data_IF_947463503226
#
_entry.id   IF_947463503226
#
_cell.length_a   1.000
_cell.length_b   1.000
_cell.length_c   1.000
_cell.angle_alpha   90.00
_cell.angle_beta   90.00
_cell.angle_gamma   90.00
#
_symmetry.space_group_name_H-M   'P 1'
#
loop_
_entity.id
_entity.type
_entity.pdbx_description
1 polymer ?
#
# COMPACT_ATOMS: atom_id res chain seq x y z
N UNK A 1 -23.42 -8.27 27.00
CA UNK A 1 -23.27 -6.98 26.02
C UNK A 1 -23.61 -7.20 24.68
N UNK A 2 -24.74 -7.16 24.27
CA UNK A 2 -24.81 -7.58 22.79
C UNK A 2 -24.38 -6.50 21.28
N UNK A 3 -23.30 -7.37 21.75
CA UNK A 3 -22.55 -6.78 20.46
C UNK A 3 -23.11 -6.69 18.67
N UNK A 4 -24.19 -7.16 18.49
CA UNK A 4 -25.07 -7.23 17.23
C UNK A 4 -25.61 -5.98 17.41
N UNK A 5 -26.46 -5.29 18.35
CA UNK A 5 -27.10 -3.89 18.67
C UNK A 5 -26.29 -3.04 18.04
N UNK A 6 -25.54 -3.29 19.24
CA UNK A 6 -24.06 -2.02 19.42
C UNK A 6 -23.55 -1.86 17.50
N UNK A 7 -23.11 -3.09 16.62
CA UNK A 7 -22.91 -2.55 15.14
C UNK A 7 -24.09 -2.37 14.76
N UNK A 8 -25.25 -2.57 14.58
CA UNK A 8 -26.51 -1.76 14.21
C UNK A 8 -26.90 -0.40 14.56
N UNK A 9 -26.13 -0.47 15.75
CA UNK A 9 -26.95 1.02 16.24
C UNK A 9 -25.43 2.29 15.36
N UNK A 10 -24.27 1.90 15.67
CA UNK A 10 -23.49 2.22 14.92
C UNK A 10 -23.37 2.49 13.43
N UNK A 11 -23.53 1.32 12.81
CA UNK A 11 -23.99 1.69 10.83
C UNK A 11 -24.97 2.35 11.02
N UNK A 12 -26.25 2.65 11.35
CA UNK A 12 -26.88 3.65 11.27
C UNK A 12 -26.52 5.16 12.00
N UNK A 13 -26.01 5.40 12.78
CA UNK A 13 -25.27 6.44 13.14
C UNK A 13 -24.48 6.78 12.49
N UNK A 14 -23.38 6.44 11.76
CA UNK A 14 -22.57 6.24 10.38
C UNK A 14 -22.87 6.11 9.53
N UNK A 15 -24.29 6.35 8.81
CA UNK A 15 -24.65 5.84 7.76
C UNK A 15 -24.48 7.13 6.13
N UNK A 16 -23.47 6.44 5.44
CA UNK A 16 -23.31 7.67 4.11
C UNK A 16 -21.62 7.84 4.31
N UNK A 17 -20.98 7.74 5.55
CA UNK A 17 -19.72 7.87 5.80
C UNK A 17 -18.68 7.53 5.01
N UNK A 18 -18.76 6.02 4.39
CA UNK A 18 -18.25 5.50 2.78
C UNK A 18 -18.85 6.41 1.66
N UNK A 19 -19.66 7.01 1.37
CA UNK A 19 -20.02 8.02 0.16
C UNK A 19 -18.82 8.99 0.52
N UNK A 20 -18.97 9.77 1.67
CA UNK A 20 -18.27 11.12 1.86
C UNK A 20 -16.93 10.69 1.77
N UNK A 21 -16.57 9.86 2.69
CA UNK A 21 -14.68 9.41 2.24
C UNK A 21 -14.45 8.95 0.71
N UNK A 22 -15.42 8.43 -0.21
CA UNK A 22 -14.90 7.89 -1.39
C UNK A 22 -15.26 9.50 -1.92
N UNK A 23 -16.16 10.62 -2.15
CA UNK A 23 -16.19 11.86 -2.43
C UNK A 23 -15.01 12.56 -2.21
N UNK A 24 -14.34 12.96 -1.04
CA UNK A 24 -13.36 13.26 -0.72
C UNK A 24 -12.41 12.75 -1.18
N UNK A 25 -11.99 11.60 -1.25
CA UNK A 25 -10.78 11.19 -1.79
C UNK A 25 -10.67 11.75 -3.42
N UNK A 26 -11.97 11.36 -4.35
CA UNK A 26 -12.29 11.86 -5.65
C UNK A 26 -11.91 12.90 -5.69
N UNK A 27 -12.17 13.90 -4.84
CA UNK A 27 -12.29 15.15 -5.44
C UNK A 27 -10.75 15.81 -4.74
N UNK A 28 -10.04 15.36 -4.09
CA UNK A 28 -8.80 15.44 -3.49
C UNK A 28 -7.40 15.96 -4.61
N UNK A 29 -6.90 17.01 -4.82
CA UNK A 29 -5.73 17.05 -5.82
C UNK A 29 -4.41 17.30 -4.73
N UNK A 30 -3.24 16.62 -5.45
CA UNK A 30 -1.83 17.06 -4.74
C UNK A 30 -1.74 18.18 -4.29
N UNK A 31 -2.32 19.24 -4.94
CA UNK A 31 -1.98 20.70 -4.01
C UNK A 31 -2.74 21.40 -3.20
N UNK A 32 -3.71 20.45 -2.76
CA UNK A 32 -4.57 20.65 -1.92
C UNK A 32 -4.34 19.35 -0.39
N UNK A 33 -2.99 18.94 -0.84
CA UNK A 33 -1.99 18.54 0.42
C UNK A 33 -1.14 19.53 1.53
N UNK A 34 -1.41 19.36 2.56
CA UNK A 34 -0.97 20.41 3.53
C UNK A 34 0.70 20.56 3.53
N UNK A 35 1.83 20.98 3.07
CA UNK A 35 3.43 20.57 2.94
C UNK A 35 3.66 20.04 4.47
N UNK A 36 3.20 20.21 5.60
CA UNK A 36 3.74 19.35 6.51
C UNK A 36 3.01 17.87 6.50
N UNK A 37 2.28 17.40 5.98
CA UNK A 37 1.37 15.93 5.58
C UNK A 37 2.30 15.89 4.31
N UNK A 38 2.58 16.31 3.19
CA UNK A 38 3.94 15.72 2.27
C UNK A 38 4.94 15.17 2.68
N UNK A 39 5.40 15.58 3.97
CA UNK A 39 6.77 15.38 4.90
C UNK A 39 6.66 14.22 5.47
N UNK A 40 5.59 13.80 5.97
CA UNK A 40 5.08 12.87 6.78
C UNK A 40 5.04 11.82 5.99
N UNK A 41 4.22 11.88 4.61
CA UNK A 41 4.48 10.97 3.86
C UNK A 41 5.36 10.64 2.95
N UNK A 42 6.80 11.68 2.76
CA UNK A 42 8.37 11.23 2.79
C UNK A 42 8.42 10.30 3.54
N UNK A 43 8.36 10.75 5.03
CA UNK A 43 9.14 9.81 6.25
C UNK A 43 8.11 8.24 5.85
N UNK A 44 6.91 8.33 5.96
CA UNK A 44 6.09 7.32 5.96
C UNK A 44 6.77 6.48 4.71
N UNK A 45 7.30 6.81 3.41
CA UNK A 45 7.69 6.19 1.87
C UNK A 45 9.08 5.55 2.40
N UNK A 46 10.16 6.32 3.52
CA UNK A 46 11.26 6.09 3.26
C UNK A 46 11.20 4.59 4.40
N UNK A 47 10.73 4.83 5.31
CA UNK A 47 10.50 3.83 6.96
C UNK A 47 10.12 2.90 5.91
N UNK A 48 8.99 2.97 4.97
CA UNK A 48 7.98 1.51 4.65
C UNK A 48 8.96 0.91 3.33
N UNK A 49 10.15 1.57 2.54
CA UNK A 49 11.04 1.32 1.62
C UNK A 49 12.19 0.30 2.50
N UNK A 50 12.86 0.88 3.37
CA UNK A 50 13.55 0.29 4.52
C UNK A 50 13.24 -0.77 4.92
N UNK A 51 11.86 -0.65 6.02
CA UNK A 51 11.24 -1.96 6.27
C UNK A 51 11.13 -3.33 5.69
N UNK A 52 10.55 -2.60 3.92
CA UNK A 52 10.75 -3.80 2.77
C UNK A 52 11.86 -4.12 3.23
N UNK A 53 13.19 -3.55 2.33
CA UNK A 53 13.89 -4.40 1.70
C UNK A 53 14.75 -4.99 2.56
N UNK A 54 14.58 -4.42 4.17
CA UNK A 54 15.34 -5.46 5.19
C UNK A 54 14.44 -6.62 5.24
N UNK A 55 12.96 -6.91 5.61
CA UNK A 55 12.00 -7.72 5.21
C UNK A 55 12.42 -8.77 3.97
N UNK A 56 13.26 -8.44 2.72
CA UNK A 56 13.18 -9.70 1.98
C UNK A 56 14.50 -10.11 2.64
N UNK A 57 15.55 -10.19 3.23
CA UNK A 57 15.93 -10.82 4.05
C UNK A 57 15.65 -12.10 4.74
N UNK A 58 14.57 -12.02 5.58
CA UNK A 58 14.06 -12.65 6.28
C UNK A 58 13.60 -14.22 5.43
N UNK A 59 13.11 -15.03 6.42
CA UNK A 59 12.26 -16.28 5.54
C UNK A 59 11.21 -15.90 4.99
N UNK A 60 10.17 -15.72 5.74
CA UNK A 60 9.02 -15.43 4.74
C UNK A 60 8.83 -14.18 3.94
N UNK A 61 9.57 -13.17 4.10
CA UNK A 61 9.81 -12.32 2.90
C UNK A 61 10.32 -12.85 1.27
N UNK A 62 11.13 -13.76 1.20
CA UNK A 62 11.87 -14.93 0.48
C UNK A 62 11.00 -15.29 0.52
N UNK A 63 10.04 -16.36 0.61
CA UNK A 63 9.07 -17.30 0.26
C UNK A 63 7.72 -16.33 -0.49
N UNK A 64 7.72 -15.48 -0.25
CA UNK A 64 6.82 -14.65 -0.61
C UNK A 64 6.93 -13.66 -2.03
N UNK A 65 8.68 -13.44 -2.51
CA UNK A 65 9.31 -13.00 -3.31
C UNK A 65 9.46 -14.63 -4.11
N UNK A 66 10.08 -15.21 -3.95
CA UNK A 66 9.85 -16.75 -4.65
C UNK A 66 8.49 -17.00 -5.10
N UNK A 67 7.33 -17.24 -4.68
CA UNK A 67 6.04 -17.10 -4.75
C UNK A 67 5.44 -16.16 -6.30
N UNK A 68 5.69 -14.63 -5.90
CA UNK A 68 5.21 -13.83 -6.97
C UNK A 68 6.55 -14.21 -8.24
N UNK A 69 7.70 -15.03 -8.32
CA UNK A 69 8.20 -14.66 -9.09
C UNK A 69 7.61 -15.96 -9.85
N UNK A 70 7.21 -17.24 -9.03
CA UNK A 70 6.89 -18.30 -10.02
C UNK A 70 5.69 -18.03 -10.28
N UNK A 71 4.43 -17.45 -10.20
CA UNK A 71 3.49 -16.65 -10.83
C UNK A 71 3.44 -15.91 -11.88
N UNK A 72 2.70 -16.91 -12.78
CA UNK A 72 2.62 -16.08 -14.50
C UNK A 72 1.94 -15.38 -14.64
N UNK A 73 2.61 -13.96 -15.24
CA UNK A 73 1.68 -12.89 -15.53
C UNK A 73 1.95 -11.33 -16.23
N UNK A 74 1.54 -10.80 -16.47
CA UNK A 74 2.13 -9.22 -17.18
C UNK A 74 3.45 -8.71 -16.20
N UNK A 75 4.48 -8.39 -16.83
CA UNK A 75 5.49 -7.77 -16.39
C UNK A 75 5.68 -6.32 -15.69
N UNK A 76 4.49 -6.01 -14.82
CA UNK A 76 3.92 -4.66 -14.58
C UNK A 76 4.66 -3.89 -13.59
N UNK A 77 5.20 -4.04 -12.63
CA UNK A 77 5.66 -3.56 -11.42
C UNK A 77 6.75 -4.57 -10.89
N UNK A 78 8.08 -4.30 -10.10
CA UNK A 78 9.40 -4.42 -9.82
C UNK A 78 9.07 -5.32 -8.58
N UNK A 79 9.53 -6.37 -8.43
CA UNK A 79 9.39 -7.22 -7.45
C UNK A 79 10.58 -6.81 -6.71
N UNK A 80 11.00 -5.99 -5.29
CA UNK A 80 11.56 -5.35 -4.74
C UNK A 80 12.96 -6.39 -3.94
N UNK A 81 14.21 -5.82 -4.35
CA UNK A 81 15.24 -7.02 -4.16
C UNK A 81 15.73 -7.67 -4.81
N UNK A 82 14.92 -7.99 -6.00
CA UNK A 82 15.26 -8.99 -6.93
C UNK A 82 15.40 -8.55 -8.81
N UNK A 83 15.37 -7.63 -9.11
CA UNK A 83 15.73 -7.29 -10.34
C UNK A 83 14.36 -7.59 -11.39
N UNK A 84 13.24 -8.68 -10.93
CA UNK A 84 12.45 -9.38 -11.61
C UNK A 84 11.15 -7.91 -11.82
N UNK A 85 10.67 -8.56 -12.76
CA UNK A 85 9.17 -8.02 -12.99
C UNK A 85 8.18 -8.71 -13.15
N UNK A 86 6.91 -8.95 -12.41
CA UNK A 86 5.69 -9.61 -11.96
C UNK A 86 4.62 -8.62 -11.96
N UNK A 87 3.27 -9.50 -12.23
CA UNK A 87 2.11 -8.89 -11.98
C UNK A 87 2.16 -7.94 -10.98
N UNK A 88 1.54 -6.38 -10.72
CA UNK A 88 1.47 -5.28 -9.86
C UNK A 88 0.58 -6.03 -8.78
N UNK A 89 0.01 -7.10 -8.67
CA UNK A 89 -0.85 -7.97 -7.40
C UNK A 89 0.02 -8.79 -6.62
N UNK A 90 1.08 -9.14 -7.68
CA UNK A 90 2.20 -9.86 -6.69
C UNK A 90 3.41 -9.30 -6.48
N UNK A 91 3.51 -8.04 -7.00
CA UNK A 91 4.55 -7.05 -6.51
C UNK A 91 3.74 -6.50 -4.98
N UNK A 92 2.66 -6.08 -5.08
CA UNK A 92 1.99 -5.65 -3.86
C UNK A 92 2.20 -6.67 -2.76
N UNK A 93 1.77 -7.82 -2.92
CA UNK A 93 1.43 -9.12 -2.13
C UNK A 93 2.87 -9.11 -1.36
N UNK A 94 3.85 -9.90 -2.54
CA UNK A 94 5.28 -9.60 -1.69
C UNK A 94 5.63 -8.35 -1.10
N UNK A 95 5.54 -7.44 -1.55
CA UNK A 95 6.23 -5.93 -1.08
C UNK A 95 5.49 -5.64 0.29
N UNK A 96 4.22 -5.68 0.19
CA UNK A 96 3.43 -5.47 1.56
C UNK A 96 4.00 -6.54 2.98
N UNK A 97 4.06 -8.02 2.51
CA UNK A 97 4.62 -9.57 3.12
C UNK A 97 5.66 -8.40 3.77
N UNK A 98 7.07 -8.25 2.81
CA UNK A 98 8.70 -7.37 3.32
C UNK A 98 8.40 -6.44 4.22
N UNK A 99 7.80 -5.45 3.94
CA UNK A 99 7.40 -3.95 4.82
C UNK A 99 7.38 -4.41 6.15
N UNK A 100 6.14 -5.66 6.22
CA UNK A 100 4.92 -5.54 7.73
C UNK A 100 6.23 -7.07 8.10
N UNK A 101 7.41 -7.54 7.84
CA UNK A 101 7.98 -9.02 8.04
C UNK A 101 8.28 -8.81 9.49
N UNK A 102 8.68 -7.68 10.74
CA UNK A 102 8.71 -7.83 11.49
C UNK A 102 8.20 -7.16 12.79
N UNK A 103 7.01 -6.58 12.71
CA UNK A 103 6.10 -5.72 12.74
C UNK A 103 6.92 -4.17 13.51
N UNK A 104 7.88 -3.78 12.51
CA UNK A 104 8.71 -2.38 12.87
C UNK A 104 8.26 -1.40 12.19
N UNK A 105 7.05 -1.84 11.06
CA UNK A 105 6.83 -0.50 10.38
C UNK A 105 5.73 0.49 10.95
N UNK A 106 5.25 1.35 9.81
CA UNK A 106 4.76 2.67 10.36
C UNK A 106 3.17 2.48 11.17
N UNK A 107 2.78 2.45 12.49
CA UNK A 107 1.76 2.42 13.07
C UNK A 107 0.57 3.05 13.30
N UNK A 108 -0.70 2.59 13.05
CA UNK A 108 -1.41 4.17 13.82
C UNK A 108 -2.45 3.31 15.00
N UNK A 109 -2.83 4.32 15.73
CA UNK A 109 -3.87 3.75 16.85
C UNK A 109 -5.49 3.20 16.59
N UNK A 110 -5.42 3.05 14.92
CA UNK A 110 -6.67 2.13 15.14
C UNK A 110 -5.82 0.61 14.82
N UNK A 111 -4.74 0.74 15.04
CA UNK A 111 -4.08 -0.69 15.22
C UNK A 111 -3.73 -1.36 14.12
N UNK A 112 -2.99 -0.26 12.94
CA UNK A 112 -2.93 -1.22 11.22
C UNK A 112 -1.70 -0.36 11.11
N UNK A 113 -0.84 -0.97 9.97
CA UNK A 113 0.57 -0.60 9.51
C UNK A 113 -0.06 -0.18 7.93
N UNK A 114 0.38 0.86 8.36
CA UNK A 114 -0.54 2.09 6.70
C UNK A 114 0.38 1.78 5.65
N UNK A 115 1.66 1.91 6.19
CA UNK A 115 2.87 1.53 5.02
C UNK A 115 2.68 0.48 4.18
N UNK A 116 2.61 -0.76 5.48
CA UNK A 116 2.68 -2.28 4.54
C UNK A 116 1.69 -2.35 3.43
N UNK A 117 0.80 -1.45 3.78
CA UNK A 117 -1.03 -1.63 2.89
C UNK A 117 -0.43 -0.88 1.26
N UNK A 118 -0.23 0.58 1.63
CA UNK A 118 -0.53 1.54 0.87
C UNK A 118 0.74 1.62 0.31
N UNK A 119 1.93 1.68 0.60
CA UNK A 119 3.28 2.31 -0.33
C UNK A 119 3.43 0.79 -1.50
N UNK A 120 3.39 -0.22 -1.06
CA UNK A 120 3.99 -1.43 -2.34
C UNK A 120 2.54 -1.19 -3.36
N UNK A 121 1.21 -1.00 -3.44
CA UNK A 121 -0.02 -0.72 -3.82
C UNK A 121 0.65 0.33 -4.55
N UNK A 122 0.82 1.91 -4.01
CA UNK A 122 0.93 3.17 -4.76
C UNK A 122 2.38 2.86 -6.00
N UNK A 123 3.40 2.28 -5.53
CA UNK A 123 4.39 1.59 -6.13
C UNK A 123 4.26 1.20 -7.52
N UNK A 124 3.39 -0.48 -6.96
CA UNK A 124 3.51 -1.37 -8.12
C UNK A 124 2.19 -0.73 -9.39
N UNK A 125 0.97 0.75 -8.89
CA UNK A 125 0.06 1.02 -9.83
C UNK A 125 1.04 2.08 -10.64
N UNK A 126 1.84 3.01 -9.92
CA UNK A 126 3.09 3.92 -10.47
C UNK A 126 3.38 3.30 -11.85
N UNK A 127 3.99 2.20 -11.45
CA UNK A 127 4.80 1.68 -12.13
C UNK A 127 4.17 0.73 -13.57
N UNK A 128 2.80 0.27 -12.92
CA UNK A 128 2.06 -0.65 -14.19
C UNK A 128 1.49 0.83 -15.18
N UNK A 129 1.27 1.69 -14.74
CA UNK A 129 0.64 2.77 -15.90
C UNK A 129 1.95 3.14 -16.46
N UNK A 130 3.27 3.18 -16.10
CA UNK A 130 4.60 3.95 -16.60
C UNK A 130 4.68 2.74 -17.67
N UNK A 131 5.16 1.52 -17.46
CA UNK A 131 4.98 0.44 -18.20
C UNK A 131 3.76 0.39 -19.68
N UNK A 132 2.50 0.58 -19.61
CA UNK A 132 2.10 0.83 -20.31
C UNK A 132 2.35 1.70 -21.26
N UNK A 133 3.30 2.51 -21.83
CA UNK A 133 3.65 3.32 -22.92
C UNK A 133 2.92 4.84 -22.51
N UNK A 134 2.52 5.30 -21.70
CA UNK A 134 1.87 6.40 -21.82
C UNK A 134 2.02 7.55 -20.82
N UNK A 135 3.36 7.84 -20.66
CA UNK A 135 4.24 8.94 -19.87
C UNK A 135 3.35 10.91 -20.09
N UNK A 136 2.23 10.58 -20.53
CA UNK A 136 1.33 11.23 -19.47
C UNK A 136 1.18 11.34 -18.15
N UNK A 137 2.14 11.67 -17.73
CA UNK A 137 1.83 12.04 -16.09
C UNK A 137 1.83 13.27 -16.15
N UNK A 138 0.38 13.73 -15.74
CA UNK A 138 -0.05 14.96 -15.14
C UNK A 138 1.12 15.35 -13.87
N UNK A 139 1.94 15.98 -14.24
CA UNK A 139 2.41 17.18 -13.12
C UNK A 139 1.56 18.06 -12.80
#
# INVERSE_FOLDING_TARGET
MDDLETWKRLAREHRGVTQELAAFIAAIKPGDIPGKTREILGHALVDALGCGLYGLTTPWGRIMAEFARAQQGPAEAALWGGGARVSAINAVLAGGTAVHSFDFDDHSRAKIHPGALVVPVVLALAERQNAGGDRKAHV
#
